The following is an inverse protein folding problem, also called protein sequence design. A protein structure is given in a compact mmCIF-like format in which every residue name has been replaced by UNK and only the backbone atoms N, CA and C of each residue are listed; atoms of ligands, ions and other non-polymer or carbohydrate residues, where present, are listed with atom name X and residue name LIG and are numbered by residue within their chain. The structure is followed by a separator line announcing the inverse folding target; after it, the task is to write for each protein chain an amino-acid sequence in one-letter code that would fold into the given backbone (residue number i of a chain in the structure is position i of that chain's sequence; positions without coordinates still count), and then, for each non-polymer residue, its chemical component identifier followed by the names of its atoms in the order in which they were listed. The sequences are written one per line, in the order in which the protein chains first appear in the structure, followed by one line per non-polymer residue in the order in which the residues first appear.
data_IF_255373692164
#
_entry.id   IF_255373692164
#
_cell.length_a   1.000
_cell.length_b   1.000
_cell.length_c   1.000
_cell.angle_alpha   90.00
_cell.angle_beta   90.00
_cell.angle_gamma   90.00
#
_symmetry.space_group_name_H-M   'P 1'
#
loop_
_entity.id
_entity.type
_entity.pdbx_description
1 polymer ?
#
# COMPACT_ATOMS: atom_id res chain seq x y z
N UNK A 1 -11.29 33.42 -50.01
CA UNK A 1 -11.35 32.30 -49.65
C UNK A 1 -10.21 32.12 -48.39
N UNK A 2 -10.66 32.05 -47.28
CA UNK A 2 -9.80 32.12 -46.16
C UNK A 2 -9.49 30.85 -45.43
N UNK A 3 -7.79 30.56 -45.75
CA UNK A 3 -7.86 29.26 -45.26
C UNK A 3 -7.09 29.37 -43.09
N UNK A 4 -8.01 29.19 -42.78
CA UNK A 4 -7.91 29.05 -41.25
C UNK A 4 -6.57 27.76 -41.21
N UNK A 5 -5.76 28.95 -40.47
CA UNK A 5 -4.38 27.52 -39.91
C UNK A 5 -4.86 27.35 -38.15
N UNK A 6 -4.77 25.89 -38.44
CA UNK A 6 -5.65 25.50 -37.25
C UNK A 6 -4.42 25.50 -35.83
N UNK A 7 -4.54 26.46 -34.88
CA UNK A 7 -3.16 26.32 -33.83
C UNK A 7 -3.34 25.28 -32.95
N UNK A 8 -2.50 24.32 -32.91
CA UNK A 8 -2.55 23.22 -32.37
C UNK A 8 -2.13 23.79 -30.98
N UNK A 9 -3.23 23.21 -29.69
CA UNK A 9 -2.77 23.46 -28.40
C UNK A 9 -1.83 22.88 -27.76
N UNK A 10 -0.74 23.79 -27.31
CA UNK A 10 0.83 23.79 -26.44
C UNK A 10 0.03 23.51 -25.26
N UNK A 11 -0.66 22.98 -24.65
CA UNK A 11 -1.19 22.88 -23.28
C UNK A 11 -1.59 21.64 -22.28
N UNK A 12 -0.82 21.19 -22.28
CA UNK A 12 -0.33 19.85 -20.60
C UNK A 12 0.32 19.26 -20.62
N UNK A 13 1.56 19.30 -21.24
CA UNK A 13 3.06 18.25 -20.52
C UNK A 13 3.64 18.88 -19.41
N UNK A 14 3.75 20.17 -19.18
CA UNK A 14 4.05 21.03 -18.04
C UNK A 14 3.83 20.65 -16.71
N UNK A 15 2.69 20.64 -16.83
CA UNK A 15 1.96 20.39 -14.98
C UNK A 15 1.46 18.98 -14.67
N UNK A 16 1.25 18.18 -15.58
CA UNK A 16 1.65 16.68 -15.29
C UNK A 16 3.02 16.26 -14.96
N UNK A 17 4.06 16.36 -15.48
CA UNK A 17 5.54 16.35 -15.17
C UNK A 17 6.30 17.08 -13.82
N UNK A 18 5.34 17.65 -13.57
CA UNK A 18 5.58 18.51 -12.41
C UNK A 18 4.98 17.65 -11.23
N UNK A 19 3.06 17.07 -11.21
CA UNK A 19 2.83 16.83 -9.95
C UNK A 19 3.12 15.14 -10.11
N UNK A 20 4.16 14.44 -11.24
CA UNK A 20 4.57 13.28 -11.03
C UNK A 20 6.36 13.66 -10.16
N UNK A 21 7.02 14.40 -10.59
CA UNK A 21 7.83 14.86 -9.82
C UNK A 21 7.55 15.15 -8.26
N UNK A 22 6.67 15.91 -7.75
CA UNK A 22 6.49 16.16 -6.46
C UNK A 22 5.74 15.05 -5.74
N UNK A 23 5.10 14.40 -6.67
CA UNK A 23 4.64 13.23 -5.98
C UNK A 23 5.97 11.86 -5.98
N UNK A 24 7.30 11.81 -6.93
CA UNK A 24 7.82 10.88 -6.55
C UNK A 24 8.95 11.26 -5.33
N UNK A 25 9.02 12.98 -5.01
CA UNK A 25 10.08 13.34 -3.90
C UNK A 25 9.05 13.44 -2.64
N UNK A 26 7.75 13.51 -2.51
CA UNK A 26 7.35 12.82 -1.44
C UNK A 26 7.13 11.78 -1.10
N UNK A 27 6.91 10.88 -1.86
CA UNK A 27 6.70 9.16 -1.81
C UNK A 27 7.83 8.42 -1.58
N UNK A 28 9.15 8.81 -1.41
CA UNK A 28 10.49 8.48 -1.35
C UNK A 28 11.07 9.25 -0.53
N UNK A 29 10.18 10.00 0.12
CA UNK A 29 10.93 10.99 1.88
C UNK A 29 10.86 10.11 2.89
N UNK A 30 11.15 9.52 3.70
CA UNK A 30 11.03 8.95 4.65
C UNK A 30 10.19 10.12 5.86
N UNK A 31 11.14 11.28 6.15
CA UNK A 31 10.62 11.64 7.24
C UNK A 31 9.18 12.51 6.71
N UNK A 32 8.75 12.75 5.43
CA UNK A 32 7.64 13.02 4.52
C UNK A 32 6.10 12.03 5.18
N UNK A 33 7.00 10.89 4.91
CA UNK A 33 6.04 9.79 5.18
C UNK A 33 5.66 9.32 6.55
N UNK A 34 6.22 9.42 7.05
CA UNK A 34 6.38 9.25 9.01
C UNK A 34 5.72 10.41 9.85
N UNK A 35 6.40 11.92 9.24
CA UNK A 35 5.25 13.02 9.78
C UNK A 35 4.48 12.76 9.48
N UNK A 36 3.92 12.08 8.20
CA UNK A 36 2.45 12.20 7.90
C UNK A 36 1.46 11.32 8.83
N UNK A 37 1.89 10.37 8.89
CA UNK A 37 1.43 9.03 9.90
C UNK A 37 0.93 10.02 11.58
N UNK A 38 2.47 10.68 12.04
CA UNK A 38 2.12 11.42 13.29
C UNK A 38 1.11 12.24 13.50
N UNK A 39 1.02 13.00 12.43
CA UNK A 39 0.53 14.41 12.00
C UNK A 39 -1.08 14.12 12.07
N UNK A 40 -1.79 12.87 11.62
CA UNK A 40 -3.09 12.52 11.56
C UNK A 40 -2.89 11.89 12.29
N UNK A 41 -2.02 10.88 13.36
CA UNK A 41 -2.31 10.69 15.33
C UNK A 41 -2.28 11.85 15.56
N UNK A 42 -2.28 12.94 15.52
CA UNK A 42 -1.81 13.88 16.59
C UNK A 42 -3.67 14.83 16.30
N UNK A 43 -3.56 14.92 14.90
CA UNK A 43 -4.91 15.50 14.46
C UNK A 43 -6.41 15.20 14.66
N UNK A 44 -6.37 13.43 14.56
CA UNK A 44 -7.51 12.67 14.79
C UNK A 44 -7.75 12.13 16.37
N UNK A 45 -8.95 12.03 16.42
CA UNK A 45 -9.62 12.00 17.83
C UNK A 45 -9.32 10.34 18.13
N UNK A 46 -8.53 9.59 18.50
CA UNK A 46 -8.02 8.03 18.48
C UNK A 46 -7.81 8.32 20.77
N UNK A 47 -8.50 7.45 20.96
CA UNK A 47 -8.50 7.57 22.71
C UNK A 47 -6.69 6.72 22.80
N UNK A 48 -6.50 7.65 23.98
CA UNK A 48 -4.49 7.25 24.44
C UNK A 48 -4.08 5.44 23.99
N UNK A 49 -5.22 4.99 24.42
CA UNK A 49 -4.93 3.33 24.25
C UNK A 49 -4.62 3.17 23.21
N UNK A 50 -5.49 3.67 21.66
CA UNK A 50 -5.10 3.37 20.54
C UNK A 50 -3.92 3.95 20.10
N UNK A 51 -3.78 5.30 20.17
CA UNK A 51 -2.64 5.60 20.09
C UNK A 51 -1.14 5.44 20.42
N UNK A 52 -1.11 4.37 22.00
CA UNK A 52 -0.14 3.94 22.53
C UNK A 52 0.00 2.57 21.59
N UNK A 53 -1.15 2.17 21.30
CA UNK A 53 -1.24 0.69 20.12
C UNK A 53 -0.77 1.22 18.94
N UNK A 54 -1.09 2.21 18.44
CA UNK A 54 -0.56 2.29 16.98
C UNK A 54 1.22 2.92 16.92
N UNK A 55 1.57 3.76 17.80
CA UNK A 55 3.28 3.70 18.22
C UNK A 55 4.12 2.36 18.17
N UNK A 56 3.29 1.65 19.18
CA UNK A 56 3.46 0.46 19.40
C UNK A 56 3.69 -0.69 18.10
N UNK A 57 3.11 -0.56 17.26
CA UNK A 57 3.34 -1.21 16.05
C UNK A 57 4.11 -0.88 15.50
N UNK A 58 4.01 0.69 14.94
CA UNK A 58 5.38 1.74 13.91
C UNK A 58 6.56 1.00 14.46
N UNK A 59 6.80 1.00 15.89
CA UNK A 59 8.55 0.92 16.30
C UNK A 59 8.85 -1.03 16.31
N UNK A 60 7.93 -1.82 16.45
CA UNK A 60 7.90 -2.97 16.29
C UNK A 60 8.12 -3.44 14.67
N UNK A 61 7.61 -2.62 14.12
CA UNK A 61 7.53 -2.70 12.33
C UNK A 61 8.73 -1.96 12.16
N UNK A 62 9.57 -1.19 12.64
CA UNK A 62 11.11 -0.58 12.43
C UNK A 62 12.34 -1.33 12.96
N UNK A 63 11.79 -1.82 14.14
CA UNK A 63 13.09 -3.44 14.55
C UNK A 63 12.78 -4.50 13.63
N UNK A 64 11.37 -4.80 13.34
CA UNK A 64 11.23 -6.11 12.60
C UNK A 64 12.00 -5.87 10.99
N UNK A 65 11.68 -4.98 10.48
CA UNK A 65 12.31 -4.11 9.06
C UNK A 65 13.90 -3.98 8.73
N UNK A 66 14.32 -4.03 10.08
CA UNK A 66 15.44 -2.61 10.55
C UNK A 66 17.00 -3.59 9.74
N UNK A 67 17.26 -2.55 8.52
CA UNK A 67 18.98 -2.75 7.56
C UNK A 67 17.73 -3.63 6.30
N UNK A 68 16.66 -3.97 6.51
CA UNK A 68 16.00 -4.33 4.81
C UNK A 68 15.41 -3.27 4.22
N UNK A 69 15.52 -3.33 3.17
CA UNK A 69 15.40 -2.13 1.51
C UNK A 69 15.01 -2.72 0.82
N UNK A 70 14.03 -1.74 0.03
CA UNK A 70 13.06 -2.28 -1.04
C UNK A 70 14.11 -2.13 -2.14
N UNK A 71 13.53 -2.73 -3.37
CA UNK A 71 14.60 -3.13 -4.71
C UNK A 71 14.88 -1.57 -4.83
N UNK A 72 14.03 -0.48 -4.90
CA UNK A 72 14.52 0.85 -5.05
C UNK A 72 15.81 1.38 -3.94
N UNK A 73 15.98 0.53 -3.02
CA UNK A 73 17.01 1.02 -2.33
C UNK A 73 16.43 2.00 -0.99
N UNK A 74 15.14 2.34 -1.14
CA UNK A 74 14.09 2.78 0.40
C UNK A 74 14.14 1.78 1.29
N UNK A 75 14.65 2.58 3.01
CA UNK A 75 13.95 1.37 3.81
C UNK A 75 12.76 0.86 3.69
N UNK A 76 12.71 -0.74 4.06
CA UNK A 76 11.16 -1.20 4.23
C UNK A 76 10.30 -0.94 4.39
N UNK A 77 10.48 -0.32 5.71
CA UNK A 77 9.25 0.75 6.48
C UNK A 77 8.85 1.20 6.29
N UNK A 78 8.91 2.22 5.11
CA UNK A 78 8.36 2.94 4.35
C UNK A 78 6.49 2.61 3.58
N UNK A 79 6.96 1.21 3.07
CA UNK A 79 5.90 0.28 2.64
C UNK A 79 4.96 0.43 3.57
N UNK A 80 5.10 -0.44 4.58
CA UNK A 80 4.05 -0.49 5.62
C UNK A 80 3.22 1.30 6.18
N UNK A 81 4.24 1.79 6.59
CA UNK A 81 4.21 2.98 6.60
C UNK A 81 3.30 4.08 5.68
N UNK A 82 3.46 3.72 4.21
CA UNK A 82 2.44 4.54 3.62
C UNK A 82 1.01 3.80 3.08
N UNK A 83 1.22 2.20 3.78
CA UNK A 83 0.10 1.54 3.72
C UNK A 83 -1.03 1.87 4.51
N UNK A 84 -0.43 2.51 5.87
CA UNK A 84 -0.71 3.07 6.81
C UNK A 84 -1.83 4.52 6.42
N UNK A 85 -0.85 5.15 5.75
CA UNK A 85 -1.27 6.72 5.21
C UNK A 85 -2.44 6.65 4.78
N UNK A 86 -2.43 5.12 3.63
CA UNK A 86 -3.81 5.32 2.63
C UNK A 86 -4.63 5.20 3.54
N UNK A 87 -4.52 4.06 4.24
CA UNK A 87 -6.00 3.38 4.99
C UNK A 87 -6.70 4.89 5.69
N UNK A 88 -5.89 5.81 6.62
CA UNK A 88 -5.90 7.03 7.02
C UNK A 88 -6.66 8.04 6.60
N UNK A 89 -5.47 8.47 5.36
CA UNK A 89 -6.46 10.06 4.34
C UNK A 89 -6.45 9.92 3.35
N UNK A 90 -7.23 8.69 2.72
CA UNK A 90 -7.17 8.23 1.65
C UNK A 90 -8.86 7.62 1.67
N UNK A 91 -8.77 6.59 2.61
CA UNK A 91 -10.07 5.88 2.89
C UNK A 91 -10.60 6.34 4.08
N UNK A 92 -9.52 6.96 4.72
CA UNK A 92 -10.86 6.99 6.04
C UNK A 92 -11.01 6.08 7.04
N UNK A 93 -9.95 5.13 7.63
CA UNK A 93 -10.29 4.03 7.86
C UNK A 93 -9.56 4.25 9.83
N UNK A 94 -10.99 4.69 10.65
CA UNK A 94 -10.36 5.11 11.77
C UNK A 94 -10.62 4.04 12.42
N UNK A 95 -10.26 2.58 12.39
CA UNK A 95 -9.73 2.13 13.37
C UNK A 95 -8.39 1.61 13.61
N UNK A 96 -8.01 1.70 15.09
CA UNK A 96 -6.62 1.13 15.19
C UNK A 96 -5.84 0.11 14.76
N UNK A 97 -6.71 -1.02 15.20
CA UNK A 97 -6.80 -2.66 14.59
C UNK A 97 -6.32 -2.50 13.50
N UNK A 98 -6.94 -1.79 12.37
CA UNK A 98 -6.97 -1.60 10.74
C UNK A 98 -5.47 -1.33 10.73
N UNK A 99 -5.22 -0.03 11.59
CA UNK A 99 -3.92 0.62 11.40
C UNK A 99 -2.63 -0.40 11.53
N UNK A 100 -2.37 -0.44 12.94
CA UNK A 100 -1.43 -1.27 13.59
C UNK A 100 -1.53 -2.53 12.47
N UNK A 101 -2.76 -3.16 12.12
CA UNK A 101 -2.36 -4.12 10.82
C UNK A 101 -1.50 -4.36 9.69
N UNK A 102 -1.91 -2.90 9.30
CA UNK A 102 -1.31 -2.41 8.08
C UNK A 102 0.67 -2.07 8.17
N UNK A 103 0.26 -1.53 9.39
CA UNK A 103 1.84 -1.34 10.01
C UNK A 103 2.85 -2.59 9.93
N UNK A 104 2.31 -4.04 10.29
CA UNK A 104 3.12 -5.23 10.91
C UNK A 104 2.73 -6.45 9.67
N UNK A 105 1.49 -6.31 8.63
CA UNK A 105 1.09 -7.16 7.74
C UNK A 105 2.37 -7.91 7.10
N UNK A 106 3.52 -7.36 7.12
CA UNK A 106 4.57 -8.05 6.55
C UNK A 106 5.57 -8.64 7.54
N UNK A 107 5.56 -8.72 8.82
CA UNK A 107 6.39 -8.35 9.57
C UNK A 107 6.53 -10.58 9.78
N UNK A 108 5.67 -11.28 9.71
CA UNK A 108 5.55 -12.83 9.49
C UNK A 108 6.27 -13.49 8.26
N UNK A 109 6.02 -12.34 7.33
CA UNK A 109 6.06 -12.56 5.88
C UNK A 109 8.00 -12.66 5.62
N UNK A 110 8.55 -11.04 6.08
CA UNK A 110 9.79 -10.66 5.85
C UNK A 110 10.73 -10.69 6.73
N UNK A 111 10.34 -10.77 7.85
CA UNK A 111 11.37 -10.26 9.17
C UNK A 111 11.18 -12.01 10.25
N UNK A 112 10.65 -13.01 9.94
CA UNK A 112 10.65 -14.02 10.77
C UNK A 112 10.13 -13.92 12.14
N UNK A 113 9.14 -12.93 12.08
CA UNK A 113 8.31 -12.94 13.35
C UNK A 113 7.32 -13.94 13.30
N UNK A 114 6.94 -14.69 14.66
CA UNK A 114 6.37 -15.45 14.46
C UNK A 114 4.95 -15.15 14.95
N UNK A 115 3.57 -15.92 14.58
CA UNK A 115 2.46 -15.44 15.00
C UNK A 115 2.19 -15.74 16.53
N UNK A 116 3.36 -15.81 17.30
CA UNK A 116 2.99 -16.39 18.73
C UNK A 116 3.78 -14.84 19.61
N UNK A 117 4.82 -14.48 18.83
CA UNK A 117 4.99 -13.16 19.06
C UNK A 117 4.40 -12.11 19.00
N UNK A 118 3.22 -11.92 18.12
CA UNK A 118 2.45 -10.74 17.49
C UNK A 118 1.61 -10.93 18.73
N UNK A 119 1.16 -12.10 19.06
CA UNK A 119 -0.17 -12.48 20.34
C UNK A 119 0.01 -12.10 21.18
N UNK A 120 1.73 -12.12 21.99
CA UNK A 120 2.12 -11.38 22.92
C UNK A 120 2.21 -10.31 22.90
N UNK A 121 2.39 -9.23 22.01
CA UNK A 121 3.14 -8.02 21.73
C UNK A 121 1.50 -7.00 21.61
N UNK A 122 0.39 -7.83 20.58
CA UNK A 122 -0.68 -6.97 20.37
C UNK A 122 -1.63 -7.70 20.26
N UNK A 123 -3.30 -7.34 20.49
CA UNK A 123 -4.33 -7.89 20.82
C UNK A 123 -4.35 -9.25 19.74
N UNK A 124 -5.86 -10.27 19.92
CA UNK A 124 -5.91 -10.99 19.02
C UNK A 124 -6.12 -10.99 17.83
N UNK A 125 -7.12 -9.78 17.76
CA UNK A 125 -7.16 -8.90 16.52
C UNK A 125 -6.54 -8.61 15.25
N UNK A 126 -5.66 -8.38 15.90
CA UNK A 126 -4.02 -7.72 14.90
C UNK A 126 -3.73 -9.06 14.65
N UNK A 127 -3.14 -10.05 15.68
CA UNK A 127 -2.36 -10.97 15.63
C UNK A 127 -3.16 -11.94 14.16
N UNK A 128 -4.49 -11.90 14.27
CA UNK A 128 -4.68 -12.73 13.35
C UNK A 128 -5.12 -12.15 11.85
N UNK A 129 -5.68 -10.95 11.85
CA UNK A 129 -5.34 -10.19 10.85
C UNK A 129 -3.72 -10.05 9.74
N UNK A 130 -3.15 -10.02 10.83
CA UNK A 130 -1.84 -10.32 10.29
C UNK A 130 -1.50 -11.80 9.98
N UNK A 131 -1.83 -13.01 10.54
CA UNK A 131 -1.13 -14.11 10.11
C UNK A 131 -2.43 -14.35 8.67
N UNK A 132 -3.48 -13.81 8.12
CA UNK A 132 -4.48 -13.82 6.83
C UNK A 132 -3.80 -13.29 6.32
N UNK A 133 -3.11 -12.03 6.35
CA UNK A 133 -2.18 -11.77 5.50
C UNK A 133 -0.70 -11.87 4.69
N UNK A 134 -0.46 -13.07 5.68
CA UNK A 134 0.62 -13.73 5.66
C UNK A 134 0.66 -14.87 4.35
N UNK A 135 1.88 -14.91 3.81
CA UNK A 135 1.25 -16.32 3.00
C UNK A 135 2.46 -17.13 3.13
N UNK A 136 1.85 -18.33 2.76
CA UNK A 136 2.47 -19.60 3.59
C UNK A 136 2.58 -20.21 2.41
N UNK A 137 4.04 -20.44 2.18
CA UNK A 137 4.84 -21.09 1.29
C UNK A 137 4.73 -22.62 1.28
N UNK A 138 4.45 -23.46 2.36
CA UNK A 138 4.50 -24.51 2.71
C UNK A 138 3.26 -25.24 1.70
N UNK A 139 1.91 -24.46 1.87
CA UNK A 139 1.15 -24.77 0.95
C UNK A 139 1.39 -25.14 -0.47
N UNK A 140 0.60 -26.05 -0.86
CA UNK A 140 0.10 -26.22 -2.25
C UNK A 140 -0.68 -25.67 -2.59
N UNK A 141 -0.24 -24.59 -4.04
CA UNK A 141 -1.06 -23.54 -5.07
C UNK A 141 -0.86 -22.30 -3.84
N UNK A 142 -0.12 -22.38 -3.06
CA UNK A 142 -0.41 -21.25 -1.40
C UNK A 142 -0.59 -20.23 -2.21
N UNK A 143 -0.40 -19.71 -3.27
CA UNK A 143 -0.78 -18.11 -4.31
C UNK A 143 -2.17 -18.07 -4.49
N UNK A 144 -2.67 -19.30 -4.69
CA UNK A 144 -4.10 -19.18 -5.32
C UNK A 144 -5.16 -19.22 -4.02
N UNK A 145 -4.48 -19.91 -2.70
CA UNK A 145 -5.05 -20.21 -1.93
C UNK A 145 -4.98 -19.05 -1.33
N UNK A 146 -3.89 -18.13 -1.02
CA UNK A 146 -4.00 -16.93 -0.25
C UNK A 146 -4.60 -15.83 -0.92
N UNK A 147 -5.12 -16.11 -2.11
CA UNK A 147 -6.02 -14.41 -2.73
C UNK A 147 -7.40 -15.54 -2.00
N UNK A 148 -7.84 -16.87 -2.60
CA UNK A 148 -9.26 -17.14 -1.46
C UNK A 148 -9.57 -16.57 -0.41
N UNK A 149 -8.36 -17.00 0.15
CA UNK A 149 -8.39 -17.00 2.37
C UNK A 149 -8.93 -15.00 2.22
N UNK A 150 -8.34 -14.49 1.45
CA UNK A 150 -8.06 -12.54 1.93
C UNK A 150 -10.06 -12.56 1.37
N UNK A 151 -10.33 -13.25 0.31
CA UNK A 151 -11.53 -12.45 -0.45
C UNK A 151 -12.72 -13.36 0.16
N UNK A 152 -12.60 -14.05 0.91
CA UNK A 152 -13.52 -14.80 2.06
C UNK A 152 -13.17 -14.30 3.24
N UNK A 153 -11.91 -13.13 3.67
CA UNK A 153 -11.94 -12.78 4.88
C UNK A 153 -12.69 -11.39 5.09
N UNK A 154 -13.22 -10.98 6.24
CA UNK A 154 -13.54 -9.67 6.78
C UNK A 154 -12.97 -8.31 5.55
N UNK A 155 -14.06 -7.60 5.65
CA UNK A 155 -13.75 -6.11 4.91
C UNK A 155 -12.54 -5.53 5.61
N UNK A 156 -11.86 -5.39 6.79
CA UNK A 156 -10.73 -4.75 7.62
C UNK A 156 -9.49 -5.40 6.63
N UNK A 157 -9.34 -6.96 6.69
CA UNK A 157 -8.12 -7.80 6.08
C UNK A 157 -8.14 -7.40 4.22
N UNK A 158 -9.03 -7.16 3.69
CA UNK A 158 -9.34 -7.15 2.16
C UNK A 158 -8.74 -6.02 2.19
N UNK A 159 -9.72 -4.76 2.74
CA UNK A 159 -8.79 -3.65 3.17
C UNK A 159 -7.59 -3.16 3.57
N UNK A 160 -6.81 -3.47 4.06
CA UNK A 160 -5.60 -3.38 4.01
C UNK A 160 -4.60 -4.08 2.80
N UNK A 161 -5.28 -5.54 1.99
CA UNK A 161 -4.34 -5.72 1.44
C UNK A 161 -4.96 -5.37 -0.04
N UNK A 162 -6.13 -4.46 -0.28
CA UNK A 162 -6.23 -3.60 -1.19
C UNK A 162 -5.70 -2.08 -1.62
N UNK A 163 -5.06 -1.87 0.16
CA UNK A 163 -4.41 -0.89 -0.02
C UNK A 163 -2.90 -1.17 0.02
N UNK A 164 -2.85 -2.26 0.23
CA UNK A 164 -0.55 -2.44 -0.09
C UNK A 164 -0.48 -2.86 -1.40
N UNK A 165 -1.59 -3.48 -1.99
CA UNK A 165 -1.50 -3.88 -4.10
C UNK A 165 -1.25 -2.32 -4.18
N UNK A 166 -2.11 -1.31 -3.46
CA UNK A 166 -1.91 0.47 -4.19
C UNK A 166 -0.59 1.00 -3.96
N UNK A 167 -0.05 0.75 -2.82
CA UNK A 167 1.21 1.54 -2.65
C UNK A 167 2.15 0.31 -3.82
N UNK A 168 2.37 -0.64 -3.47
CA UNK A 168 2.67 -1.40 -4.75
C UNK A 168 2.68 -1.04 -6.25
N UNK A 169 1.80 -0.52 -6.54
CA UNK A 169 1.61 0.23 -7.89
C UNK A 169 2.41 1.34 -8.12
N UNK A 170 1.76 2.30 -6.80
CA UNK A 170 2.46 3.63 -6.66
C UNK A 170 4.07 3.43 -7.05
N UNK A 171 4.45 2.39 -5.99
CA UNK A 171 6.43 2.21 -5.49
C UNK A 171 6.66 1.78 -7.47
N UNK A 172 5.86 0.89 -8.39
CA UNK A 172 5.79 0.09 -9.32
C UNK A 172 6.05 1.13 -10.99
N UNK A 173 5.60 2.79 -10.40
CA UNK A 173 5.97 4.00 -11.01
C UNK A 173 7.72 4.10 -11.38
N UNK A 174 8.19 3.68 -10.27
CA UNK A 174 9.62 3.98 -10.30
C UNK A 174 10.23 2.74 -10.87
N UNK A 175 10.19 1.75 -11.39
CA UNK A 175 10.46 0.41 -11.82
C UNK A 175 10.77 0.61 -13.33
N UNK A 176 12.16 0.11 -13.91
CA UNK A 176 12.81 0.32 -14.99
C UNK A 176 12.33 -0.61 -15.48
N UNK A 177 12.04 -2.72 -14.42
CA UNK A 177 11.79 -3.51 -15.22
C UNK A 177 10.56 -3.77 -15.63
N UNK A 178 10.50 -3.97 -16.69
CA UNK A 178 8.64 -3.93 -17.61
C UNK A 178 9.05 -5.82 -17.83
N UNK A 179 9.36 -6.74 -17.28
CA UNK A 179 8.78 -7.94 -16.91
C UNK A 179 8.06 -7.89 -15.39
N UNK A 180 8.56 -7.28 -14.43
CA UNK A 180 7.98 -6.91 -13.28
C UNK A 180 6.54 -6.42 -13.87
N UNK A 181 6.75 -5.20 -14.21
CA UNK A 181 5.52 -4.32 -14.48
C UNK A 181 4.68 -5.22 -14.95
N UNK A 182 4.51 -5.54 -16.21
CA UNK A 182 3.60 -6.60 -16.78
C UNK A 182 2.82 -7.61 -15.73
N UNK A 183 3.72 -8.66 -14.89
CA UNK A 183 3.30 -9.58 -13.75
C UNK A 183 2.39 -8.95 -12.56
N UNK A 184 2.91 -7.77 -12.08
CA UNK A 184 1.79 -6.98 -11.33
C UNK A 184 0.66 -5.97 -12.31
N UNK A 185 0.53 -6.07 -13.60
CA UNK A 185 -0.71 -5.31 -14.02
C UNK A 185 -0.92 -6.58 -13.42
N UNK A 186 -0.80 -7.34 -14.60
CA UNK A 186 -2.04 -9.13 -14.71
C UNK A 186 -2.30 -9.50 -13.56
N UNK A 187 -1.65 -9.59 -12.19
CA UNK A 187 -1.74 -9.88 -11.20
C UNK A 187 -3.30 -8.66 -10.51
N UNK A 188 -3.03 -7.58 -10.31
CA UNK A 188 -4.27 -6.22 -9.75
C UNK A 188 -4.98 -6.89 -10.55
N UNK A 189 -5.54 -6.99 -12.07
CA UNK A 189 -6.48 -7.14 -12.65
C UNK A 189 -6.81 -8.15 -12.59
N UNK A 190 -6.59 -9.26 -12.68
CA UNK A 190 -7.35 -10.32 -12.27
C UNK A 190 -7.63 -10.70 -11.17
N UNK A 191 -7.06 -10.40 -9.85
CA UNK A 191 -6.88 -10.48 -8.48
C UNK A 191 -7.59 -9.69 -7.44
N UNK A 192 -7.20 -8.16 -7.66
CA UNK A 192 -7.11 -7.19 -6.89
C UNK A 192 -8.51 -6.10 -7.31
N UNK A 193 -8.50 -6.29 -8.71
CA UNK A 193 -9.23 -5.27 -9.24
C UNK A 193 -11.09 -5.80 -8.96
N UNK A 194 -11.38 -7.29 -8.60
CA UNK A 194 -12.67 -8.14 -8.15
C UNK A 194 -12.29 -7.48 -6.70
N UNK A 195 -11.42 -7.91 -5.70
CA UNK A 195 -11.40 -7.14 -4.78
C UNK A 195 -11.66 -5.98 -4.07
N UNK A 196 -10.73 -5.29 -4.81
CA UNK A 196 -11.37 -3.62 -4.30
C UNK A 196 -12.50 -2.92 -4.40
N UNK A 197 -12.69 -3.75 -5.84
CA UNK A 197 -14.62 -3.48 -6.55
C UNK A 197 -15.51 -3.70 -4.87
N UNK A 198 -15.55 -4.93 -4.66
CA UNK A 198 -16.47 -5.63 -3.85
C UNK A 198 -16.01 -4.50 -2.18
N UNK A 199 -14.85 -4.40 -1.83
CA UNK A 199 -14.43 -3.55 -0.67
C UNK A 199 -14.24 -2.46 -0.89
N UNK A 200 -14.10 -1.27 -1.60
CA UNK A 200 -13.73 -0.29 -1.40
C UNK A 200 -13.98 0.49 -3.02
N UNK A 201 -14.59 1.44 -2.78
CA UNK A 201 -14.70 2.07 -4.41
C UNK A 201 -14.00 3.30 -4.78
N UNK A 202 -13.28 3.56 -3.47
CA UNK A 202 -12.15 4.81 -3.95
C UNK A 202 -10.88 3.68 -4.00
N UNK A 203 -10.67 3.00 -3.35
CA UNK A 203 -8.92 1.78 -3.99
C UNK A 203 -9.44 1.23 -5.41
N UNK A 204 -10.48 1.37 -5.62
CA UNK A 204 -11.02 0.36 -7.05
C UNK A 204 -10.83 1.56 -7.72
N UNK A 205 -11.33 2.69 -7.96
CA UNK A 205 -10.89 3.71 -8.67
C UNK A 205 -9.28 3.95 -8.65
N UNK A 206 -8.54 4.14 -7.72
CA UNK A 206 -6.99 4.18 -7.84
C UNK A 206 -6.58 2.95 -8.23
N UNK A 207 -6.56 1.90 -8.14
CA UNK A 207 -6.11 0.62 -8.51
C UNK A 207 -6.19 1.24 -10.36
N UNK A 208 -6.85 0.93 -10.31
CA UNK A 208 -7.01 1.29 -12.11
C UNK A 208 -6.60 2.55 -12.89
N UNK A 209 -6.57 3.72 -12.48
CA UNK A 209 -5.74 4.58 -12.68
C UNK A 209 -4.49 4.41 -12.59
N UNK A 210 -3.66 3.83 -11.96
CA UNK A 210 -2.37 3.44 -11.12
C UNK A 210 -1.88 2.57 -12.79
N UNK A 211 -2.86 1.44 -13.10
CA UNK A 211 -2.77 0.81 -14.31
C UNK A 211 -2.95 1.61 -15.58
N UNK A 212 -3.31 2.29 -15.41
CA UNK A 212 -3.19 3.32 -16.33
C UNK A 212 -1.97 4.13 -16.82
N UNK A 213 -1.40 4.93 -15.58
CA UNK A 213 -0.11 5.56 -15.70
C UNK A 213 1.14 4.63 -15.92
N UNK A 214 0.88 3.00 -15.43
CA UNK A 214 2.11 2.47 -15.21
C UNK A 214 1.91 1.25 -16.56
N UNK A 215 0.97 1.69 -17.81
CA UNK A 215 0.80 1.28 -19.04
C UNK A 215 1.49 2.69 -19.74
N UNK A 216 0.77 3.82 -19.85
CA UNK A 216 1.29 4.86 -20.66
C UNK A 216 2.74 4.47 -20.56
N UNK A 217 3.20 4.54 -19.25
CA UNK A 217 4.81 4.64 -18.80
C UNK A 217 5.92 3.23 -19.76
N UNK A 218 5.15 2.38 -20.22
CA UNK A 218 5.70 1.05 -20.69
C UNK A 218 5.70 1.44 -22.18
N UNK A 219 4.22 2.05 -22.79
CA UNK A 219 4.60 2.21 -23.69
C UNK A 219 6.07 3.64 -24.42
N UNK A 220 6.17 4.18 -23.46
CA UNK A 220 7.53 5.20 -23.95
C UNK A 220 8.56 4.80 -23.86
#
# INVERSE_FOLDING_TARGET
MESKVRKGSKKSLGSQTRKDTEFFDKFNNFDFVENRFHAFMARYKFQKSEKLMMRKALDFAKLAHNGQKRDEGTPYIMHPLRVANILMDEVAAMKSDIICTALLHDVIEDCGITLKELKNNFNESIAQMVKILTKDPSIENHKRVYVETIMNSNDPVKLVKVCDRLDNLRSLRFSTNKAKMRRYINETEKKYIPMAEITNNYIFRELKHELSVIRNRMRR
#
